data_IF_620712546569
#
_entry.id   IF_620712546569
#
_cell.length_a   1.000
_cell.length_b   1.000
_cell.length_c   1.000
_cell.angle_alpha   90.00
_cell.angle_beta   90.00
_cell.angle_gamma   90.00
#
_symmetry.space_group_name_H-M   'P 1'
#
loop_
_entity.id
_entity.type
_entity.pdbx_description
1 polymer ?
#
# COMPACT_ATOMS: atom_id res chain seq x y z
N UNK A 1 17.36 -4.31 13.45
CA UNK A 1 17.61 -2.60 13.28
C UNK A 1 15.98 -2.49 12.83
N UNK A 2 15.11 -1.29 13.38
CA UNK A 2 13.98 -0.88 13.50
C UNK A 2 13.63 -0.24 11.97
N UNK A 3 12.79 -0.46 11.03
CA UNK A 3 12.69 0.48 9.87
C UNK A 3 12.27 1.82 10.15
N UNK A 4 12.59 2.30 9.26
CA UNK A 4 12.44 4.30 9.80
C UNK A 4 10.80 4.18 9.27
N UNK A 5 10.86 3.69 8.15
CA UNK A 5 8.94 4.06 7.92
C UNK A 5 8.08 2.93 8.34
N UNK A 6 8.28 1.67 8.33
CA UNK A 6 7.36 0.99 9.74
C UNK A 6 7.45 1.55 11.19
N UNK A 7 8.26 2.19 11.29
CA UNK A 7 7.95 3.31 12.69
C UNK A 7 6.97 4.17 13.12
N UNK A 8 7.04 4.87 11.87
CA UNK A 8 6.62 5.76 10.92
C UNK A 8 5.06 5.78 11.12
N UNK A 9 4.76 4.66 10.11
CA UNK A 9 3.02 4.07 9.81
C UNK A 9 2.89 3.52 11.39
N UNK A 10 3.63 3.13 12.06
CA UNK A 10 2.90 2.82 13.12
C UNK A 10 2.72 3.67 14.39
N UNK A 11 3.42 4.72 14.36
CA UNK A 11 2.96 6.27 14.97
C UNK A 11 1.78 7.11 15.01
N UNK A 12 1.70 7.05 13.50
CA UNK A 12 1.16 7.59 12.55
C UNK A 12 0.01 7.43 11.67
N UNK A 13 -0.63 6.01 11.64
CA UNK A 13 -1.76 5.44 11.48
C UNK A 13 -2.95 5.93 12.39
N UNK A 14 -4.17 5.99 11.77
CA UNK A 14 -5.10 6.29 12.59
C UNK A 14 -6.74 5.63 12.20
N UNK A 15 -6.50 4.64 10.88
CA UNK A 15 -7.55 3.60 10.88
C UNK A 15 -7.38 2.20 11.57
N UNK A 16 -6.12 1.94 11.73
CA UNK A 16 -6.39 0.40 12.01
C UNK A 16 -6.46 0.31 13.31
N UNK A 17 -7.14 -0.68 13.93
CA UNK A 17 -7.45 -1.03 15.15
C UNK A 17 -5.77 -1.15 15.47
N UNK A 18 -5.07 -1.24 16.85
CA UNK A 18 -4.30 -1.21 17.62
C UNK A 18 -3.85 -1.99 17.47
N UNK A 19 -4.34 -3.49 17.10
CA UNK A 19 -4.23 -4.98 17.03
C UNK A 19 -3.47 -6.13 15.66
N UNK A 20 -3.28 -4.94 14.57
CA UNK A 20 -2.38 -5.40 13.64
C UNK A 20 -1.24 -5.35 13.90
N UNK A 21 -0.75 -7.06 14.40
CA UNK A 21 0.92 -7.38 14.80
C UNK A 21 1.24 -7.94 13.22
N UNK A 22 2.29 -7.66 12.84
CA UNK A 22 3.14 -7.96 11.88
C UNK A 22 3.94 -9.38 11.74
N UNK A 23 3.67 -10.23 11.59
CA UNK A 23 4.32 -11.92 11.95
C UNK A 23 5.81 -11.62 11.37
N UNK A 24 5.95 -10.96 9.81
CA UNK A 24 7.78 -10.58 9.71
C UNK A 24 7.29 -9.48 8.59
N UNK A 25 8.66 -8.65 8.28
CA UNK A 25 8.81 -7.65 8.05
C UNK A 25 9.90 -8.15 6.84
N UNK A 26 9.94 -8.26 5.21
CA UNK A 26 10.83 -7.88 4.50
C UNK A 26 11.31 -6.55 3.66
N UNK A 27 12.22 -6.54 3.79
CA UNK A 27 12.72 -4.98 3.38
C UNK A 27 13.74 -4.96 2.07
N UNK A 28 13.83 -4.33 1.30
CA UNK A 28 14.16 -3.70 -0.20
C UNK A 28 13.59 -4.91 -0.85
N UNK A 29 12.31 -4.84 -0.83
CA UNK A 29 11.00 -5.25 -1.62
C UNK A 29 11.49 -4.30 -3.15
N UNK A 30 10.65 -5.16 -4.23
CA UNK A 30 10.66 -4.29 -5.61
C UNK A 30 9.39 -5.31 -5.68
N UNK A 31 8.66 -4.18 -6.82
CA UNK A 31 7.52 -4.91 -7.46
C UNK A 31 7.38 -4.75 -8.37
N UNK A 32 7.26 -6.01 -9.57
CA UNK A 32 7.12 -6.24 -10.61
C UNK A 32 5.63 -5.38 -11.26
N UNK A 33 5.72 -4.54 -12.53
CA UNK A 33 4.33 -3.97 -12.82
C UNK A 33 4.77 -3.83 -14.53
N UNK A 34 3.52 -5.01 -14.89
CA UNK A 34 3.36 -5.09 -16.15
C UNK A 34 3.07 -4.37 -17.24
N UNK A 35 3.61 -4.49 -18.48
CA UNK A 35 3.28 -3.03 -19.16
C UNK A 35 1.90 -2.98 -19.88
N UNK A 36 0.93 -3.63 -19.46
CA UNK A 36 -0.62 -2.61 -19.49
C UNK A 36 -1.04 -1.70 -18.28
N UNK A 37 -0.18 -2.39 -16.89
CA UNK A 37 -0.50 -1.43 -16.33
C UNK A 37 0.20 -0.35 -16.14
N UNK A 38 1.65 -0.03 -16.36
CA UNK A 38 2.53 1.15 -16.86
C UNK A 38 1.33 1.77 -17.98
N UNK A 39 0.91 1.28 -19.36
CA UNK A 39 0.40 2.32 -20.20
C UNK A 39 -1.18 2.76 -19.68
N UNK A 40 -1.82 1.80 -18.79
CA UNK A 40 -3.10 1.88 -18.64
C UNK A 40 -2.76 3.48 -16.92
N UNK A 41 -1.72 3.17 -16.32
CA UNK A 41 -1.39 4.26 -15.41
C UNK A 41 -0.21 4.48 -15.19
N UNK A 42 0.04 5.57 -16.14
CA UNK A 42 1.29 6.28 -16.35
C UNK A 42 2.13 6.92 -14.65
N UNK A 43 1.05 7.44 -14.62
CA UNK A 43 1.48 8.37 -12.95
C UNK A 43 1.20 7.74 -12.08
N UNK A 44 0.59 6.27 -11.52
CA UNK A 44 0.65 5.67 -10.59
C UNK A 44 1.79 4.74 -10.70
N UNK A 45 2.01 4.29 -11.69
CA UNK A 45 3.67 3.48 -12.39
C UNK A 45 4.72 4.22 -11.48
N UNK A 46 4.76 5.23 -12.14
CA UNK A 46 5.86 6.83 -11.23
C UNK A 46 5.66 6.51 -10.51
N UNK A 47 4.73 6.60 -9.62
CA UNK A 47 4.59 6.79 -7.84
C UNK A 47 5.11 5.35 -7.31
N UNK A 48 4.20 4.21 -8.01
CA UNK A 48 4.97 3.15 -6.99
C UNK A 48 6.44 2.37 -7.41
N UNK A 49 7.09 3.11 -8.71
CA UNK A 49 8.14 2.73 -8.42
C UNK A 49 8.96 3.68 -7.99
N UNK A 50 8.82 4.51 -7.64
CA UNK A 50 9.84 5.41 -6.22
C UNK A 50 9.40 5.35 -5.04
N UNK A 51 8.77 4.34 -5.00
CA UNK A 51 8.32 3.88 -3.55
C UNK A 51 9.36 3.13 -2.64
N UNK A 52 9.74 3.30 -1.41
CA UNK A 52 10.62 1.79 -0.60
C UNK A 52 9.22 0.92 -0.21
N UNK A 53 9.53 -0.02 -0.37
CA UNK A 53 8.76 -1.45 -0.32
C UNK A 53 9.00 -1.98 0.73
N UNK A 54 8.07 -2.24 1.63
CA UNK A 54 7.98 -3.55 2.67
C UNK A 54 6.89 -4.62 2.68
N UNK A 55 7.64 -5.62 2.42
CA UNK A 55 6.43 -6.85 2.78
C UNK A 55 6.05 -7.21 3.58
N UNK A 56 4.85 -7.40 4.41
CA UNK A 56 4.37 -7.45 5.42
C UNK A 56 3.67 -8.82 6.02
N UNK A 57 3.87 -9.44 6.75
CA UNK A 57 2.60 -10.65 6.96
C UNK A 57 1.85 -10.67 8.11
N UNK A 58 0.72 -11.19 8.47
CA UNK A 58 0.03 -10.95 9.49
C UNK A 58 -1.28 -12.30 8.91
N UNK A 59 -0.86 -13.66 9.86
CA UNK A 59 -1.85 -14.50 10.07
C UNK A 59 -2.14 -15.29 8.89
N UNK A 60 -1.23 -15.34 7.77
CA UNK A 60 -1.26 -16.01 6.87
C UNK A 60 -1.80 -14.78 5.54
N UNK A 61 -2.27 -13.61 6.01
CA UNK A 61 -2.65 -12.03 4.78
C UNK A 61 -1.18 -11.34 4.28
N UNK A 62 -1.05 -11.45 3.33
CA UNK A 62 0.16 -10.29 2.97
C UNK A 62 -0.37 -8.67 2.86
N UNK A 63 0.56 -8.05 2.73
CA UNK A 63 0.45 -6.69 2.76
C UNK A 63 1.28 -5.83 2.70
N UNK A 64 1.49 -5.00 2.03
CA UNK A 64 2.67 -3.98 1.28
C UNK A 64 3.21 -2.72 1.61
N UNK A 65 3.87 -1.88 2.24
CA UNK A 65 4.02 -0.94 2.65
C UNK A 65 4.78 0.16 1.54
N UNK A 66 4.19 0.82 1.06
CA UNK A 66 4.70 1.65 0.33
C UNK A 66 5.23 2.69 0.74
N UNK A 67 6.26 3.58 1.09
CA UNK A 67 6.73 4.84 1.73
C UNK A 67 7.45 5.62 0.51
N UNK A 68 6.81 6.74 0.76
CA UNK A 68 7.71 8.48 -0.02
C UNK A 68 7.95 9.05 1.24
N UNK A 69 9.14 9.93 0.71
CA UNK A 69 9.55 11.36 1.85
C UNK A 69 9.23 12.73 0.80
N UNK A 70 8.69 12.88 1.66
CA UNK A 70 8.62 14.63 0.86
C UNK A 70 10.15 15.34 1.37
N UNK A 71 10.06 16.60 0.69
CA UNK A 71 11.42 17.84 0.87
C UNK A 71 11.70 17.98 2.82
N UNK A 72 11.11 17.23 2.99
CA UNK A 72 11.60 17.76 4.84
C UNK A 72 11.77 16.37 5.39
N UNK A 73 12.05 15.38 4.28
CA UNK A 73 12.04 13.82 5.06
C UNK A 73 11.28 13.25 6.10
N UNK A 74 9.93 13.93 5.67
CA UNK A 74 8.81 13.03 6.85
C UNK A 74 8.41 11.86 5.76
N UNK A 75 8.32 10.91 6.29
CA UNK A 75 8.15 9.71 5.65
C UNK A 75 6.36 9.82 5.34
N UNK A 76 5.53 9.01 4.60
CA UNK A 76 4.54 9.35 4.07
C UNK A 76 4.08 8.38 3.29
N UNK A 77 2.91 7.13 3.36
CA UNK A 77 2.25 6.38 2.25
C UNK A 77 1.23 5.26 2.75
N UNK A 78 1.50 4.54 1.88
CA UNK A 78 -0.32 3.90 1.70
C UNK A 78 0.47 2.05 2.26
N UNK A 79 -0.51 1.49 3.45
CA UNK A 79 -0.47 -0.02 3.55
C UNK A 79 -1.59 -0.48 2.76
N UNK A 80 -1.41 -1.77 1.75
CA UNK A 80 -1.94 -1.95 1.23
C UNK A 80 -2.41 -3.98 1.35
N UNK A 81 -3.19 -4.44 1.17
CA UNK A 81 -3.80 -5.77 1.67
C UNK A 81 -3.56 -6.18 0.17
N UNK A 82 -2.35 -7.47 -0.38
CA UNK A 82 -2.55 -8.05 -1.36
C UNK A 82 -3.75 -9.29 -1.33
N UNK A 83 -5.03 -9.36 -2.40
CA UNK A 83 -6.11 -10.14 -2.41
C UNK A 83 -5.58 -10.67 -3.37
N UNK A 84 -5.75 -12.42 -3.02
CA UNK A 84 -6.00 -13.31 -4.32
C UNK A 84 -7.52 -12.81 -4.62
N UNK A 85 -7.18 -12.67 -6.07
CA UNK A 85 -8.66 -12.66 -6.34
C UNK A 85 -9.54 -13.92 -7.06
N UNK A 86 -8.66 -14.95 -7.07
CA UNK A 86 -9.43 -16.48 -7.30
C UNK A 86 -10.75 -16.66 -6.17
N UNK A 87 -11.14 -15.43 -5.16
CA UNK A 87 -12.63 -15.89 -4.53
C UNK A 87 -13.40 -14.77 -4.68
N UNK A 88 -13.18 -13.83 -5.99
CA UNK A 88 -14.64 -12.53 -5.96
C UNK A 88 -15.32 -13.24 -7.12
N UNK A 89 -16.96 -12.94 -6.60
CA UNK A 89 -17.64 -13.46 -7.49
C UNK A 89 -18.47 -11.96 -7.99
N UNK A 90 -17.48 -11.44 -7.60
CA UNK A 90 -18.25 -9.80 -8.49
C UNK A 90 -16.95 -9.18 -10.03
N UNK A 91 -17.88 -8.41 -10.82
CA UNK A 91 -17.21 -8.44 -12.18
C UNK A 91 -17.03 -6.83 -11.83
N UNK A 92 -15.29 -6.67 -11.39
CA UNK A 92 -14.80 -5.52 -11.71
C UNK A 92 -14.96 -5.16 -13.30
N UNK A 93 -14.38 -3.63 -13.69
CA UNK A 93 -14.11 -3.22 -14.26
C UNK A 93 -12.30 -3.62 -14.51
N UNK A 94 -11.86 -3.90 -16.21
CA UNK A 94 -10.41 -4.29 -15.95
C UNK A 94 -9.22 -3.35 -15.19
N UNK A 95 -9.31 -2.23 -15.50
CA UNK A 95 -8.73 -1.01 -14.46
C UNK A 95 -8.52 -1.25 -12.94
N UNK A 96 -9.71 -1.81 -12.15
CA UNK A 96 -9.49 -2.09 -10.95
C UNK A 96 -9.00 -3.09 -10.81
N UNK A 97 -9.49 -3.97 -11.64
CA UNK A 97 -9.02 -5.86 -11.25
C UNK A 97 -7.55 -4.99 -11.69
N UNK A 98 -6.44 -5.00 -12.54
CA UNK A 98 -5.35 -3.99 -13.16
C UNK A 98 -4.58 -3.43 -11.41
N UNK A 99 -5.71 -2.34 -10.76
CA UNK A 99 -4.87 -1.79 -9.68
C UNK A 99 -4.63 -3.25 -8.68
N UNK A 100 -5.44 -3.82 -8.10
CA UNK A 100 -6.30 -4.72 -7.30
C UNK A 100 -4.70 -5.87 -7.61
N UNK A 101 -4.55 -6.43 -8.60
CA UNK A 101 -3.60 -7.22 -9.10
C UNK A 101 -2.09 -6.92 -8.57
N UNK A 102 -1.81 -5.13 -9.15
CA UNK A 102 -0.92 -4.81 -9.07
C UNK A 102 0.09 -4.39 -7.44
N UNK A 103 -1.22 -3.51 -6.99
CA UNK A 103 -0.48 -3.15 -5.86
C UNK A 103 -1.64 -3.06 -4.65
N UNK A 104 -2.99 -3.92 -4.65
CA UNK A 104 -3.67 -4.28 -3.52
C UNK A 104 -4.51 -3.33 -3.47
N UNK A 105 -5.44 -3.39 -2.43
CA UNK A 105 -6.42 -2.43 -1.76
C UNK A 105 -5.82 -1.76 -0.62
N UNK A 106 -6.12 -0.66 -1.17
CA UNK A 106 -5.43 0.63 -0.05
C UNK A 106 -6.44 0.12 1.49
N UNK A 107 -6.06 -0.14 2.63
CA UNK A 107 -6.63 -0.12 3.66
C UNK A 107 -6.19 0.92 4.67
N UNK A 108 -4.94 1.56 4.47
CA UNK A 108 -4.35 3.00 5.68
C UNK A 108 -3.85 3.49 4.50
N UNK A 109 -4.07 4.99 4.82
CA UNK A 109 -2.65 5.99 4.86
C UNK A 109 -1.72 6.61 6.03
N UNK A 110 -0.89 7.05 5.84
CA UNK A 110 -0.20 7.93 7.02
C UNK A 110 0.49 9.18 6.47
N UNK A 111 0.44 10.35 6.86
CA UNK A 111 0.90 11.61 7.12
C UNK A 111 0.06 11.81 6.07
N UNK A 112 -0.77 11.86 5.54
CA UNK A 112 -0.76 12.41 4.02
C UNK A 112 -1.40 13.43 4.24
N UNK A 113 -1.52 14.74 3.75
CA UNK A 113 -1.38 16.56 3.85
C UNK A 113 -2.85 16.59 3.75
N UNK A 114 -3.36 17.45 5.02
CA UNK A 114 -4.85 17.52 5.33
C UNK A 114 -5.02 19.33 4.25
N UNK A 115 -6.15 18.85 3.95
CA UNK A 115 -7.19 18.32 3.80
C UNK A 115 -7.24 16.82 2.69
N UNK A 116 -6.69 15.50 2.86
CA UNK A 116 -7.01 14.74 2.10
C UNK A 116 -7.83 13.74 2.41
N UNK A 117 -8.73 13.89 1.04
CA UNK A 117 -9.85 12.80 0.85
C UNK A 117 -9.35 11.23 0.67
N UNK A 118 -7.93 11.22 0.98
CA UNK A 118 -7.44 9.91 1.21
C UNK A 118 -7.67 9.55 3.06
N UNK A 119 -7.94 10.19 3.87
CA UNK A 119 -7.59 10.26 5.12
C UNK A 119 -8.58 9.29 5.65
N UNK A 120 -8.62 8.15 5.95
CA UNK A 120 -9.71 7.64 6.87
C UNK A 120 -10.51 6.45 5.92
N UNK A 121 -10.02 6.65 4.69
CA UNK A 121 -11.53 6.06 3.86
C UNK A 121 -10.88 4.47 3.65
N UNK A 122 -12.05 3.40 4.30
CA UNK A 122 -11.75 2.15 3.55
C UNK A 122 -12.25 2.25 2.01
N UNK A 123 -11.32 2.43 1.47
CA UNK A 123 -11.81 1.94 -0.17
C UNK A 123 -12.29 0.67 -0.23
N UNK A 124 -13.09 0.53 -0.18
CA UNK A 124 -13.48 -1.25 -0.30
C UNK A 124 -13.86 -1.35 -1.80
N UNK A 125 -12.73 -1.42 -2.29
CA UNK A 125 -12.72 -2.07 -4.04
C UNK A 125 -12.76 -3.94 -3.94
#
# INVERSE_FOLDING_TARGET
MKNKDFETFRSKRIGLNSEILFDSIEENCKQEISDIFKTTFPNLTNLITSARILNLTNRNENYRLYSWTDYNDKSFGWLTKIEFLNCRNHLFIEEHDLILKTIGGIIETYNDPEPSLSNNQNFLF
#
